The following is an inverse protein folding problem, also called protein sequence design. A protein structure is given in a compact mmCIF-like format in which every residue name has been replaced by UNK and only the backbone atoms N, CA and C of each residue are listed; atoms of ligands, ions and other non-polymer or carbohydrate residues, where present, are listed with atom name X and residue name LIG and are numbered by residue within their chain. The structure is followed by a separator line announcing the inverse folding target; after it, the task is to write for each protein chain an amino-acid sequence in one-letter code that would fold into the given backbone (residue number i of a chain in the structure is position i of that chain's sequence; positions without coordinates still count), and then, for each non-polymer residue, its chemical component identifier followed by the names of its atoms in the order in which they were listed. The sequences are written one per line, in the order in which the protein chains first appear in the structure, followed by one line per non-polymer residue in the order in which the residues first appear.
data_IF_110287283092
#
_entry.id   IF_110287283092
#
_cell.length_a   1.000
_cell.length_b   1.000
_cell.length_c   1.000
_cell.angle_alpha   90.00
_cell.angle_beta   90.00
_cell.angle_gamma   90.00
#
_symmetry.space_group_name_H-M   'P 1'
#
loop_
_entity.id
_entity.type
_entity.pdbx_description
1 polymer ?
#
# COMPACT_ATOMS: atom_id res chain seq x y z
N UNK A 1 -8.89 5.54 23.63
CA UNK A 1 -7.86 5.30 23.65
C UNK A 1 -8.22 4.76 21.68
N UNK A 2 -7.71 5.82 21.17
CA UNK A 2 -7.90 5.78 19.42
C UNK A 2 -6.98 4.87 18.76
N UNK A 3 -8.08 3.95 18.07
CA UNK A 3 -6.72 3.04 17.31
C UNK A 3 -6.71 4.06 16.00
N UNK A 4 -5.87 5.12 16.09
CA UNK A 4 -5.43 5.88 15.10
C UNK A 4 -4.47 4.44 14.22
N UNK A 5 -4.86 3.51 14.07
CA UNK A 5 -4.18 2.42 12.90
C UNK A 5 -3.61 3.42 11.61
N UNK A 6 -2.09 2.83 11.72
CA UNK A 6 -1.20 2.97 10.78
C UNK A 6 -2.02 3.06 9.09
N UNK A 7 -2.57 4.41 9.18
CA UNK A 7 -3.08 4.81 7.81
C UNK A 7 -2.30 5.02 7.14
N UNK A 8 -1.88 4.80 6.15
CA UNK A 8 -0.82 5.56 5.49
C UNK A 8 -1.59 6.63 4.86
N UNK A 9 -1.10 7.72 4.32
CA UNK A 9 -1.75 9.11 3.57
C UNK A 9 -1.27 8.62 1.78
N UNK A 10 -2.83 8.73 1.17
CA UNK A 10 -2.37 8.70 -0.24
C UNK A 10 -1.43 9.53 -0.89
N UNK A 11 -0.53 9.06 -1.76
CA UNK A 11 0.01 9.59 -2.44
C UNK A 11 -0.67 10.30 -3.90
N UNK A 12 0.03 11.67 -3.66
CA UNK A 12 -0.33 12.92 -4.81
C UNK A 12 0.06 11.87 -6.17
N UNK A 13 -1.19 11.53 -7.29
CA UNK A 13 -1.19 10.83 -8.66
C UNK A 13 -0.28 11.56 -9.04
N UNK A 14 0.10 13.01 -9.16
CA UNK A 14 1.26 13.33 -10.01
C UNK A 14 2.63 12.78 -10.16
N UNK A 15 3.09 12.02 -8.71
CA UNK A 15 4.06 11.70 -8.52
C UNK A 15 4.07 9.98 -8.63
N UNK A 16 3.16 9.20 -8.91
CA UNK A 16 2.84 7.87 -9.14
C UNK A 16 3.36 7.57 -10.56
N UNK A 17 3.95 6.75 -10.77
CA UNK A 17 4.38 6.33 -12.30
C UNK A 17 5.39 7.52 -13.00
N UNK A 18 5.90 8.50 -11.78
CA UNK A 18 6.56 9.72 -12.72
C UNK A 18 7.65 9.87 -11.90
N UNK A 19 7.65 10.27 -10.16
CA UNK A 19 8.95 10.01 -9.76
C UNK A 19 9.57 9.04 -9.44
N UNK A 20 10.94 8.64 -9.45
CA UNK A 20 11.84 8.07 -8.84
C UNK A 20 11.64 7.69 -7.38
N UNK A 21 11.32 5.83 -7.20
CA UNK A 21 11.43 5.67 -5.75
C UNK A 21 12.95 6.52 -4.99
N UNK A 22 11.88 6.98 -3.71
CA UNK A 22 13.38 7.57 -3.15
C UNK A 22 14.48 6.32 -2.68
N UNK A 23 14.26 5.40 -2.29
CA UNK A 23 14.49 4.33 -1.57
C UNK A 23 15.72 3.62 -2.64
N UNK A 24 14.96 3.07 -3.93
CA UNK A 24 15.58 2.04 -4.50
C UNK A 24 16.81 2.78 -5.99
N UNK A 25 15.70 3.86 -6.14
CA UNK A 25 16.20 5.03 -7.93
C UNK A 25 15.63 3.87 -8.84
N UNK A 26 15.66 3.02 -9.02
CA UNK A 26 15.55 1.92 -10.11
C UNK A 26 14.28 1.53 -10.55
N UNK A 27 13.17 2.20 -9.73
CA UNK A 27 11.38 2.08 -9.63
C UNK A 27 11.23 3.33 -9.88
N UNK A 28 9.62 3.43 -10.35
CA UNK A 28 8.87 4.76 -9.91
C UNK A 28 7.92 4.70 -8.97
N UNK A 29 7.83 5.60 -8.25
CA UNK A 29 6.54 5.63 -6.98
C UNK A 29 5.32 4.86 -7.48
N UNK A 30 4.70 4.40 -6.32
CA UNK A 30 3.19 3.22 -6.40
C UNK A 30 2.70 3.64 -5.35
N UNK A 31 3.27 3.49 -4.33
CA UNK A 31 2.37 3.56 -2.95
C UNK A 31 3.11 4.24 -1.96
N UNK A 32 2.26 4.78 -0.68
CA UNK A 32 2.44 5.80 -0.29
C UNK A 32 3.64 5.28 0.78
N UNK A 33 4.08 4.11 1.04
CA UNK A 33 5.47 4.20 2.32
C UNK A 33 4.48 4.52 3.28
N UNK A 34 5.45 4.39 5.21
CA UNK A 34 5.12 5.24 6.26
C UNK A 34 5.87 6.23 6.33
N UNK A 35 7.09 6.73 6.30
CA UNK A 35 7.23 7.43 5.77
C UNK A 35 7.64 8.59 4.51
N UNK A 36 7.85 7.84 3.46
CA UNK A 36 7.89 8.19 2.12
C UNK A 36 7.21 7.70 1.25
N UNK A 37 6.95 7.83 -0.66
CA UNK A 37 6.24 6.94 -0.92
C UNK A 37 6.99 6.00 -1.70
N UNK A 38 7.43 5.23 -2.05
CA UNK A 38 7.75 3.88 -3.00
C UNK A 38 7.28 2.87 -3.94
N UNK A 39 8.33 2.59 -4.55
CA UNK A 39 7.78 1.98 -5.46
C UNK A 39 7.09 0.15 -5.24
N UNK A 40 6.59 -0.70 -5.76
CA UNK A 40 6.08 -1.48 -4.99
C UNK A 40 6.88 -2.92 -4.57
N UNK A 41 8.14 -3.23 -4.84
CA UNK A 41 8.88 -4.13 -3.88
C UNK A 41 9.46 -3.46 -2.68
N UNK A 42 9.68 -1.90 -2.81
CA UNK A 42 10.23 -1.48 -1.55
C UNK A 42 9.20 -0.80 -0.46
N UNK A 43 7.97 -0.95 -0.87
CA UNK A 43 6.85 -0.81 0.03
C UNK A 43 6.69 -2.12 0.64
N UNK A 44 7.06 -3.80 -0.04
CA UNK A 44 6.47 -4.94 0.30
C UNK A 44 8.04 -5.10 1.49
N UNK A 45 8.75 -5.08 1.27
CA UNK A 45 10.02 -4.48 2.14
C UNK A 45 9.56 -4.16 3.36
N UNK A 46 9.43 -2.92 3.06
CA UNK A 46 9.40 -2.10 4.29
C UNK A 46 7.56 -2.35 5.14
N UNK A 47 6.82 -2.66 4.37
CA UNK A 47 5.50 -3.57 4.94
C UNK A 47 6.03 -4.98 5.72
N UNK A 48 6.55 -5.77 5.18
CA UNK A 48 6.95 -6.71 5.31
C UNK A 48 8.10 -6.76 7.25
N UNK A 49 8.76 -5.62 7.51
CA UNK A 49 9.64 -5.35 8.16
C UNK A 49 8.83 -4.89 9.75
N UNK A 50 8.05 -4.19 9.22
CA UNK A 50 7.34 -3.21 9.93
C UNK A 50 6.49 -4.24 11.05
N UNK A 51 5.58 -5.22 9.56
CA UNK A 51 4.91 -6.65 10.63
C UNK A 51 5.15 -7.52 11.26
N UNK A 52 6.49 -7.48 11.37
CA UNK A 52 7.43 -8.26 11.76
C UNK A 52 7.75 -7.86 13.10
N UNK A 53 7.56 -6.63 13.67
CA UNK A 53 8.09 -5.60 14.40
C UNK A 53 6.64 -5.59 15.48
N UNK A 54 5.54 -5.23 14.52
CA UNK A 54 4.43 -5.28 15.32
C UNK A 54 4.06 -7.29 16.10
N UNK A 55 4.47 -8.04 15.25
CA UNK A 55 3.53 -9.74 15.94
C UNK A 55 4.84 -9.80 17.43
N UNK A 56 6.23 -9.22 16.84
CA UNK A 56 6.75 -9.21 18.21
C UNK A 56 6.50 -8.75 19.22
N UNK A 57 5.89 -7.41 19.07
CA UNK A 57 4.93 -6.97 20.62
C UNK A 57 4.13 -6.97 20.51
N UNK A 58 3.55 -8.86 20.37
CA UNK A 58 2.37 -9.29 20.32
C UNK A 58 1.10 -8.36 20.06
N UNK A 59 1.36 -7.77 18.73
CA UNK A 59 0.29 -6.92 17.98
C UNK A 59 -0.69 -7.53 16.90
N UNK A 60 -2.01 -7.54 16.81
CA UNK A 60 -2.46 -7.98 15.79
C UNK A 60 -2.23 -7.19 14.55
N UNK A 61 -2.22 -7.69 13.18
CA UNK A 61 -1.50 -7.37 11.96
C UNK A 61 -2.95 -7.29 10.90
N UNK A 62 -2.82 -6.58 10.17
CA UNK A 62 -4.10 -6.36 9.41
C UNK A 62 -3.39 -6.98 8.05
N UNK A 63 -3.96 -7.90 7.32
CA UNK A 63 -3.57 -8.57 5.65
C UNK A 63 -3.40 -7.33 4.95
N UNK A 64 -2.35 -6.33 4.90
CA UNK A 64 -2.05 -5.51 3.52
C UNK A 64 -1.90 -6.19 2.32
N UNK A 65 -2.46 -6.82 1.40
CA UNK A 65 -2.38 -7.41 0.32
C UNK A 65 -1.55 -6.49 -1.20
N UNK A 66 -0.12 -5.91 -0.84
CA UNK A 66 0.26 -5.22 -1.90
C UNK A 66 2.00 -5.32 -2.03
N UNK A 67 2.49 -5.75 -3.42
CA UNK A 67 4.03 -6.34 -3.79
C UNK A 67 4.09 -6.40 -4.71
N UNK A 68 5.07 -6.66 -5.45
CA UNK A 68 4.98 -6.81 -6.84
C UNK A 68 4.68 -8.47 -7.86
N UNK A 69 3.76 -9.20 -6.38
CA UNK A 69 3.60 -9.96 -7.15
C UNK A 69 2.21 -10.41 -6.08
N UNK A 70 1.44 -11.25 -6.94
CA UNK A 70 -0.64 -10.88 -6.46
C UNK A 70 0.10 -12.69 -5.64
N UNK A 71 -0.45 -12.12 -4.20
CA UNK A 71 -0.70 -13.30 -3.19
C UNK A 71 -1.62 -14.19 -3.67
N UNK A 72 -2.83 -14.15 -4.33
CA UNK A 72 -3.40 -14.99 -4.89
C UNK A 72 -3.23 -15.80 -5.95
N UNK A 73 -2.78 -15.23 -6.84
CA UNK A 73 -2.88 -16.23 -8.00
C UNK A 73 -1.29 -16.18 -8.52
N UNK A 74 -0.50 -15.24 -7.65
CA UNK A 74 1.14 -15.32 -7.71
C UNK A 74 1.30 -14.44 -9.32
N UNK A 75 0.73 -14.17 -10.05
CA UNK A 75 0.39 -13.18 -11.24
C UNK A 75 1.47 -11.73 -10.93
N UNK A 76 2.34 -11.72 -12.15
CA UNK A 76 3.16 -10.51 -11.58
C UNK A 76 2.51 -9.01 -12.41
N UNK A 77 1.62 -9.00 -12.95
CA UNK A 77 0.63 -8.16 -13.63
C UNK A 77 -0.11 -7.30 -12.42
N UNK A 78 0.28 -6.79 -11.49
CA UNK A 78 -0.13 -5.92 -10.72
C UNK A 78 0.46 -4.70 -10.61
N UNK A 79 -0.55 -3.61 -10.22
CA UNK A 79 -0.13 -2.12 -10.31
C UNK A 79 -0.75 -1.42 -8.87
N UNK A 80 -0.12 -0.29 -9.32
CA UNK A 80 -1.03 0.44 -7.87
C UNK A 80 -0.59 2.76 -8.19
N UNK A 81 -2.15 2.76 -7.92
CA UNK A 81 -1.84 4.38 -7.88
C UNK A 81 -2.17 5.85 -6.97
N UNK A 82 -1.26 5.01 -5.86
CA UNK A 82 -0.72 5.73 -4.52
C UNK A 82 -2.12 5.58 -3.78
N UNK A 83 -3.54 5.08 -4.11
CA UNK A 83 -4.54 4.77 -2.94
C UNK A 83 -4.83 2.95 -2.92
N UNK A 84 -4.66 2.57 -4.00
CA UNK A 84 -5.51 1.45 -4.20
C UNK A 84 -3.74 0.45 -4.93
N UNK A 85 -4.10 -0.83 -4.28
CA UNK A 85 -3.55 -1.62 -5.30
C UNK A 85 -4.76 -3.12 -6.16
N UNK A 86 -3.67 -3.01 -7.13
CA UNK A 86 -4.56 -4.34 -8.27
C UNK A 86 -3.97 -5.00 -8.85
N UNK A 87 -4.24 -6.51 -8.99
CA UNK A 87 -3.79 -7.51 -9.87
C UNK A 87 -4.86 -7.46 -11.00
N UNK A 88 -4.69 -7.53 -12.27
CA UNK A 88 -5.02 -7.88 -13.51
C UNK A 88 -5.38 -9.36 -13.61
N UNK A 89 -4.56 -10.29 -13.02
CA UNK A 89 -4.55 -11.58 -13.77
C UNK A 89 -5.16 -12.51 -12.71
N UNK A 90 -6.28 -11.91 -11.21
CA UNK A 90 -7.38 -12.63 -10.89
C UNK A 90 -8.16 -11.65 -10.55
N UNK A 91 -8.35 -10.06 -11.23
CA UNK A 91 -9.55 -9.41 -10.69
C UNK A 91 -9.25 -8.83 -8.48
N UNK A 92 -8.27 -9.09 -8.03
CA UNK A 92 -8.17 -8.65 -6.39
C UNK A 92 -7.84 -7.45 -7.06
N UNK A 93 -8.45 -6.58 -6.01
CA UNK A 93 -8.19 -4.66 -5.65
C UNK A 93 -7.97 -5.14 -4.24
N UNK A 94 -7.35 -4.13 -3.81
CA UNK A 94 -7.00 -3.56 -1.78
C UNK A 94 -6.50 -2.34 -2.01
N UNK A 95 -7.04 -1.68 -0.59
CA UNK A 95 -6.80 -0.33 -0.37
C UNK A 95 -5.49 -0.60 0.71
N UNK A 96 -4.56 0.59 0.19
CA UNK A 96 -3.13 0.77 0.73
C UNK A 96 -2.99 2.09 1.65
N UNK A 97 -4.05 3.12 1.39
CA UNK A 97 -3.99 4.22 1.88
C UNK A 97 -5.47 4.42 2.83
N UNK A 98 -5.50 5.35 3.72
CA UNK A 98 -6.61 5.86 4.07
C UNK A 98 -6.90 7.16 3.44
N UNK A 99 -8.00 7.18 2.36
CA UNK A 99 -8.38 8.45 1.55
C UNK A 99 -9.34 8.49 3.28
N UNK A 100 -9.45 9.96 3.50
CA UNK A 100 -10.45 10.17 4.68
C UNK A 100 -11.71 9.88 4.15
N UNK A 101 -12.23 8.91 4.48
CA UNK A 101 -13.68 9.38 4.68
C UNK A 101 -14.20 10.69 5.14
N UNK A 102 -14.51 11.52 4.49
CA UNK A 102 -14.94 12.88 4.33
C UNK A 102 -16.51 12.11 4.26
N UNK A 103 -16.98 12.15 5.45
CA UNK A 103 -18.08 11.32 5.46
C UNK A 103 -19.52 11.29 4.34
N UNK A 104 -19.88 10.44 4.16
CA UNK A 104 -21.37 10.76 3.61
C UNK A 104 -21.93 9.46 3.59
N UNK A 105 -22.81 8.38 3.89
CA UNK A 105 -23.41 6.92 3.81
C UNK A 105 -24.67 8.07 2.72
N UNK A 106 -24.83 6.80 1.56
CA UNK A 106 -25.27 7.11 0.56
C UNK A 106 -27.13 7.93 1.30
N UNK A 107 -27.46 8.40 0.41
CA UNK A 107 -28.89 8.66 0.89
C UNK A 107 -29.76 7.98 0.27
N UNK A 108 -30.68 7.40 1.55
CA UNK A 108 -32.08 6.66 1.33
C UNK A 108 -32.71 7.34 2.96
#
# INVERSE_FOLDING_TARGET
MSADHDCLRPVDPGLVGVRPCPRCRQRTVRLPGRTEPLCLDCFAEERTAYERMLIAGGRPVAAQIAGPACPGCGSADVDADGRTWWCRGCGIVSGVACGCAGGAPPLA
#
